data_IF_627222497883
#
_entry.id   IF_627222497883
#
_cell.length_a   1.000
_cell.length_b   1.000
_cell.length_c   1.000
_cell.angle_alpha   90.00
_cell.angle_beta   90.00
_cell.angle_gamma   90.00
#
_symmetry.space_group_name_H-M   'P 1'
#
loop_
_entity.id
_entity.type
_entity.pdbx_description
1 polymer ?
#
# COMPACT_ATOMS: atom_id res chain seq x y z
N UNK A 1 -28.40 -6.21 -5.74
CA UNK A 1 -27.78 -6.17 -4.93
C UNK A 1 -26.57 -7.10 -5.30
N UNK A 2 -26.58 -8.02 -5.60
CA UNK A 2 -25.46 -9.40 -6.46
C UNK A 2 -24.69 -8.17 -6.95
N UNK A 3 -24.91 -7.16 -7.82
CA UNK A 3 -23.78 -6.36 -8.72
C UNK A 3 -22.91 -5.81 -7.56
N UNK A 4 -23.33 -4.92 -6.68
CA UNK A 4 -22.59 -4.21 -6.07
C UNK A 4 -22.07 -5.11 -5.46
N UNK A 5 -22.21 -6.40 -5.08
CA UNK A 5 -21.63 -7.10 -3.57
C UNK A 5 -20.04 -7.56 -4.79
N UNK A 6 -20.39 -7.83 -6.15
CA UNK A 6 -19.24 -8.12 -7.11
C UNK A 6 -18.75 -7.06 -7.25
N UNK A 7 -19.04 -6.28 -7.39
CA UNK A 7 -18.24 -4.59 -7.62
C UNK A 7 -17.25 -4.78 -6.43
N UNK A 8 -17.57 -4.69 -5.43
CA UNK A 8 -17.05 -3.83 -3.66
C UNK A 8 -15.66 -5.24 -3.92
N UNK A 9 -15.89 -6.85 -4.34
CA UNK A 9 -15.05 -7.99 -4.19
C UNK A 9 -13.89 -7.66 -5.43
N UNK A 10 -14.18 -6.72 -6.69
CA UNK A 10 -13.38 -6.49 -7.89
C UNK A 10 -12.65 -5.45 -7.34
N UNK A 11 -13.39 -4.82 -6.27
CA UNK A 11 -12.29 -3.30 -5.59
C UNK A 11 -11.19 -4.06 -4.79
N UNK A 12 -11.59 -4.78 -3.88
CA UNK A 12 -11.09 -5.38 -3.01
C UNK A 12 -9.41 -5.77 -4.09
N UNK A 13 -10.00 -6.62 -4.57
CA UNK A 13 -8.84 -7.38 -5.67
C UNK A 13 -7.98 -6.27 -6.47
N UNK A 14 -8.27 -5.63 -6.67
CA UNK A 14 -7.62 -4.65 -7.55
C UNK A 14 -6.81 -3.75 -6.20
N UNK A 15 -7.59 -3.42 -4.95
CA UNK A 15 -6.00 -2.88 -3.41
C UNK A 15 -5.38 -3.77 -3.18
N UNK A 16 -5.71 -5.20 -3.27
CA UNK A 16 -4.68 -5.94 -2.96
C UNK A 16 -3.68 -5.97 -3.46
N UNK A 17 -3.65 -6.03 -5.15
CA UNK A 17 -2.33 -6.09 -6.29
C UNK A 17 -2.22 -5.00 -5.77
N UNK A 18 -2.59 -3.73 -5.36
CA UNK A 18 -1.93 -2.11 -5.56
C UNK A 18 -1.02 -2.04 -4.00
N UNK A 19 -1.38 -3.23 -2.87
CA UNK A 19 -0.96 -2.19 -2.05
C UNK A 19 -0.54 -3.49 -0.72
N UNK A 20 -0.36 -4.71 -1.35
CA UNK A 20 -0.11 -6.15 -0.24
C UNK A 20 1.19 -5.63 -0.29
N UNK A 21 1.73 -6.34 1.55
CA UNK A 21 2.39 -6.60 1.89
C UNK A 21 3.19 -8.31 1.87
N UNK A 22 2.16 -9.04 1.72
CA UNK A 22 2.25 -10.13 1.51
C UNK A 22 2.52 -10.89 0.07
N UNK A 23 2.41 -9.84 -1.12
CA UNK A 23 2.02 -10.54 -2.45
C UNK A 23 3.47 -9.74 -3.14
N UNK A 24 4.14 -10.87 -3.46
CA UNK A 24 5.35 -10.60 -4.19
C UNK A 24 5.30 -9.62 -6.06
N UNK A 25 4.01 -9.85 -6.18
CA UNK A 25 3.70 -9.71 -7.05
C UNK A 25 2.96 -8.12 -7.18
N UNK A 26 2.58 -7.50 -5.77
CA UNK A 26 2.17 -6.12 -5.86
C UNK A 26 2.51 -5.22 -6.55
N UNK A 27 1.71 -3.87 -6.60
CA UNK A 27 2.83 -2.72 -7.21
C UNK A 27 3.02 -2.24 -6.09
N UNK A 28 3.13 -2.00 -4.78
CA UNK A 28 4.07 -1.89 -3.61
C UNK A 28 5.43 -2.50 -3.29
N UNK A 29 5.67 -3.82 -3.57
CA UNK A 29 6.50 -5.05 -3.55
C UNK A 29 7.44 -4.68 -4.89
N UNK A 30 6.79 -4.21 -6.35
CA UNK A 30 7.49 -3.77 -6.97
C UNK A 30 8.86 -2.45 -6.77
N UNK A 31 7.72 -1.83 -5.96
CA UNK A 31 8.46 -0.51 -6.47
C UNK A 31 9.11 -0.37 -4.99
N UNK A 32 9.08 -1.48 -4.07
CA UNK A 32 10.03 -1.33 -3.14
C UNK A 32 11.49 -1.88 -3.30
N UNK A 33 11.70 -2.67 -4.65
CA UNK A 33 12.35 -3.69 -5.08
C UNK A 33 13.39 -2.25 -6.25
N UNK A 34 12.55 -1.62 -6.95
CA UNK A 34 13.34 -0.70 -8.03
C UNK A 34 12.88 0.54 -8.20
N UNK A 35 11.99 1.00 -6.93
CA UNK A 35 12.37 2.40 -6.51
C UNK A 35 11.13 3.30 -7.76
N UNK A 36 10.61 2.43 -8.38
CA UNK A 36 9.32 2.60 -9.35
C UNK A 36 8.06 2.79 -8.95
N UNK A 37 7.51 4.08 -9.41
CA UNK A 37 5.95 3.67 -8.60
C UNK A 37 4.82 4.11 -9.82
N UNK A 38 3.70 3.63 -9.88
CA UNK A 38 2.84 3.42 -10.66
C UNK A 38 1.66 5.07 -10.13
N UNK A 39 1.24 5.61 -11.05
CA UNK A 39 0.65 6.82 -10.93
C UNK A 39 -0.52 6.50 -9.91
N UNK A 40 -0.94 5.39 -9.61
CA UNK A 40 -2.02 5.15 -8.60
C UNK A 40 -1.55 4.86 -7.29
N UNK A 41 -0.34 3.80 -7.39
CA UNK A 41 0.61 4.07 -5.98
C UNK A 41 1.39 5.38 -5.90
N UNK A 42 1.37 6.26 -6.51
CA UNK A 42 2.26 7.30 -5.68
C UNK A 42 1.03 8.10 -5.35
N UNK A 43 0.05 8.30 -5.83
CA UNK A 43 -0.96 9.33 -5.09
C UNK A 43 -1.48 8.79 -3.48
N UNK A 44 -1.24 7.49 -3.30
CA UNK A 44 -1.28 6.87 -2.30
C UNK A 44 -0.29 6.88 -1.13
N UNK A 45 0.83 6.55 -1.74
CA UNK A 45 2.19 7.06 -0.87
C UNK A 45 2.06 8.80 -0.37
N UNK A 46 1.55 9.65 -2.02
CA UNK A 46 1.98 10.80 -1.14
C UNK A 46 0.74 11.73 -0.14
N UNK A 47 -0.29 10.65 0.26
CA UNK A 47 -1.16 10.95 0.98
C UNK A 47 -0.16 10.16 2.18
N UNK A 48 0.15 9.02 2.31
CA UNK A 48 0.08 8.75 3.57
C UNK A 48 1.83 9.39 4.10
N UNK A 49 2.31 9.77 2.83
CA UNK A 49 3.39 11.06 3.71
C UNK A 49 3.04 12.20 3.89
N UNK A 50 1.77 12.42 3.18
CA UNK A 50 1.13 14.06 4.13
C UNK A 50 0.37 13.39 5.72
N UNK A 51 0.00 12.53 5.67
CA UNK A 51 -0.19 12.31 6.99
C UNK A 51 1.25 11.63 7.90
N UNK A 52 2.45 11.40 7.63
CA UNK A 52 3.32 10.83 8.35
C UNK A 52 3.90 12.56 8.68
N UNK A 53 3.53 13.57 8.18
CA UNK A 53 4.09 15.27 8.43
C UNK A 53 3.38 15.63 9.49
N UNK A 54 2.35 15.32 8.87
CA UNK A 54 0.92 15.58 9.94
C UNK A 54 1.29 15.47 11.70
N UNK A 55 1.47 13.86 11.76
CA UNK A 55 1.33 13.27 12.98
C UNK A 55 3.26 13.16 13.36
N UNK A 56 4.40 14.53 12.88
CA UNK A 56 5.68 14.10 13.06
C UNK A 56 5.81 12.86 13.17
N UNK A 57 5.75 12.03 12.16
CA UNK A 57 6.51 11.15 12.66
C UNK A 57 5.37 9.86 13.33
N UNK A 58 4.50 10.32 13.97
CA UNK A 58 3.53 9.19 14.89
C UNK A 58 3.37 7.65 14.12
N UNK A 59 2.75 8.50 12.71
CA UNK A 59 2.50 7.33 11.41
C UNK A 59 3.71 7.74 10.38
N UNK A 60 3.88 6.52 10.17
CA UNK A 60 5.46 6.41 9.54
C UNK A 60 5.11 5.09 8.15
N UNK A 61 4.58 5.21 7.00
CA UNK A 61 4.51 4.54 6.05
C UNK A 61 5.80 3.62 5.46
N UNK A 62 7.14 3.81 6.15
CA UNK A 62 8.44 3.44 5.55
C UNK A 62 8.70 2.62 6.87
N UNK A 63 7.72 1.74 7.65
CA UNK A 63 8.34 0.84 9.21
C UNK A 63 8.50 -0.75 8.12
N UNK A 64 8.03 -1.09 7.09
CA UNK A 64 8.58 -2.47 6.70
C UNK A 64 9.80 -3.00 7.24
N UNK A 65 10.89 -2.20 6.89
CA UNK A 65 12.40 -2.94 7.51
C UNK A 65 11.99 -3.37 9.00
N UNK A 66 11.49 -2.34 10.04
CA UNK A 66 11.59 -2.41 11.17
C UNK A 66 10.57 -3.39 12.01
N UNK A 67 9.18 -3.49 11.06
CA UNK A 67 8.18 -4.40 10.97
C UNK A 67 8.99 -6.11 11.35
N UNK A 68 9.45 -6.22 10.03
CA UNK A 68 10.48 -7.31 9.65
C UNK A 68 11.07 -7.92 10.89
N UNK A 69 12.25 -7.01 11.13
CA UNK A 69 12.66 -7.26 12.38
C UNK A 69 12.16 -8.06 13.63
N UNK A 70 11.05 -7.16 13.67
CA UNK A 70 10.39 -8.06 14.65
C UNK A 70 8.99 -8.64 14.81
N UNK A 71 8.95 -8.84 13.24
CA UNK A 71 8.53 -10.52 13.25
C UNK A 71 6.62 -10.38 12.75
N UNK A 72 6.60 -9.17 12.47
CA UNK A 72 5.30 -9.35 12.01
C UNK A 72 4.91 -8.85 10.23
#
# INVERSE_FOLDING_TARGET
VQPAIAAAFDEFRAVDKLLSIHRPDSALARANADGKLSPELAAVIQHALAIAKETDGAFDPTIRPLADLWGF
#
